data_IF_320416985432
#
_entry.id   IF_320416985432
#
_cell.length_a   1.000
_cell.length_b   1.000
_cell.length_c   1.000
_cell.angle_alpha   90.00
_cell.angle_beta   90.00
_cell.angle_gamma   90.00
#
_symmetry.space_group_name_H-M   'P 1'
#
loop_
_entity.id
_entity.type
_entity.pdbx_description
1 polymer ?
#
# COMPACT_ATOMS: atom_id res chain seq x y z
N UNK A 1 21.42 -0.99 -6.10
CA UNK A 1 20.29 -1.30 -5.25
C UNK A 1 19.60 -2.44 -6.03
N UNK A 2 19.47 -3.36 -5.59
CA UNK A 2 18.16 -4.76 -6.43
C UNK A 2 16.69 -4.30 -5.83
N UNK A 3 15.98 -3.21 -6.20
CA UNK A 3 15.04 -2.95 -6.37
C UNK A 3 14.06 -4.51 -6.16
N UNK A 4 13.66 -5.14 -5.00
CA UNK A 4 12.87 -6.41 -4.80
C UNK A 4 11.69 -6.24 -5.15
N UNK A 5 11.43 -6.08 -6.50
CA UNK A 5 10.09 -6.41 -7.26
C UNK A 5 8.96 -7.10 -7.35
N UNK A 6 9.56 -8.28 -6.60
CA UNK A 6 8.54 -9.64 -6.67
C UNK A 6 7.92 -9.80 -5.37
N UNK A 7 8.35 -8.66 -4.50
CA UNK A 7 8.06 -8.71 -2.88
C UNK A 7 6.73 -7.64 -3.20
N UNK A 8 5.82 -8.41 -2.23
CA UNK A 8 4.50 -7.68 -2.18
C UNK A 8 4.49 -6.45 -1.25
N UNK A 9 3.89 -5.59 -2.30
CA UNK A 9 3.45 -4.24 -1.62
C UNK A 9 2.27 -4.30 -0.57
N UNK A 10 2.24 -3.43 0.39
CA UNK A 10 1.28 -3.58 1.07
C UNK A 10 0.77 -2.00 1.28
N UNK A 11 -0.10 -1.35 1.37
CA UNK A 11 -0.28 0.03 2.26
C UNK A 11 -1.19 -0.10 3.39
N UNK A 12 -0.27 0.91 4.08
CA UNK A 12 -0.71 0.88 5.60
C UNK A 12 -0.95 2.55 5.95
N UNK A 13 -1.74 2.69 7.27
CA UNK A 13 -2.10 4.50 7.47
C UNK A 13 -1.06 4.43 8.15
N UNK A 14 -0.17 3.53 8.95
CA UNK A 14 0.79 3.60 10.04
C UNK A 14 2.35 4.31 9.90
N UNK A 15 2.63 5.52 10.45
CA UNK A 15 3.67 6.29 10.46
C UNK A 15 5.06 4.74 10.31
N UNK A 16 5.41 5.53 8.69
CA UNK A 16 6.94 4.42 9.02
C UNK A 16 8.10 5.07 9.08
N UNK A 17 8.87 4.27 9.99
CA UNK A 17 10.59 4.17 10.13
C UNK A 17 11.36 3.07 10.69
N UNK A 18 12.44 3.30 10.70
CA UNK A 18 13.08 1.95 11.18
C UNK A 18 12.93 1.76 12.44
N UNK A 19 12.83 0.52 12.87
CA UNK A 19 12.88 -0.15 13.80
C UNK A 19 10.91 0.05 14.18
N UNK A 20 10.34 0.71 13.80
CA UNK A 20 8.58 1.02 14.25
C UNK A 20 8.48 -0.29 13.88
N UNK A 21 7.22 -1.28 15.19
CA UNK A 21 6.33 -1.91 15.03
C UNK A 21 5.34 -1.85 15.27
N UNK A 22 4.30 -2.85 14.82
CA UNK A 22 2.69 -2.04 15.30
C UNK A 22 1.84 -3.39 14.43
N UNK A 23 1.11 -3.49 15.37
CA UNK A 23 -0.40 -4.75 14.37
C UNK A 23 -1.28 -4.28 13.40
N UNK A 24 -1.00 -5.06 12.28
CA UNK A 24 -1.35 -4.63 11.12
C UNK A 24 -2.72 -4.68 11.43
N UNK A 25 -4.18 -3.68 10.85
CA UNK A 25 -5.26 -3.48 10.49
C UNK A 25 -5.99 -5.23 10.19
N UNK A 26 -7.26 -4.98 10.85
CA UNK A 26 -7.80 -6.49 10.31
C UNK A 26 -8.11 -7.19 9.25
N UNK A 27 -8.07 -6.27 8.18
CA UNK A 27 -8.12 -6.92 6.76
C UNK A 27 -6.65 -7.16 6.22
N UNK A 28 -5.28 -6.09 6.22
CA UNK A 28 -4.08 -6.22 6.33
C UNK A 28 -3.54 -7.88 6.69
N UNK A 29 -3.98 -8.38 7.58
CA UNK A 29 -3.62 -9.57 8.92
C UNK A 29 -4.14 -10.26 8.11
N UNK A 30 -5.69 -10.11 7.27
CA UNK A 30 -6.21 -11.02 7.23
C UNK A 30 -5.45 -11.76 5.75
N UNK A 31 -5.23 -10.47 5.01
CA UNK A 31 -4.83 -10.51 3.46
C UNK A 31 -3.38 -11.14 3.75
N UNK A 32 -2.31 -10.65 4.40
CA UNK A 32 -0.88 -11.39 5.13
C UNK A 32 -0.99 -13.07 5.37
N UNK A 33 -2.16 -13.16 5.83
CA UNK A 33 -2.10 -13.89 7.14
C UNK A 33 -2.92 -15.69 5.54
N UNK A 34 -4.09 -15.03 5.68
CA UNK A 34 -4.94 -16.00 4.85
C UNK A 34 -4.75 -16.11 3.45
N UNK A 35 -4.79 -14.76 2.72
CA UNK A 35 -4.78 -14.58 1.42
C UNK A 35 -3.23 -15.19 0.91
N UNK A 36 -2.51 -14.34 1.48
CA UNK A 36 -1.02 -14.91 1.00
C UNK A 36 0.10 -15.67 1.52
N UNK A 37 -0.73 -16.01 2.54
CA UNK A 37 0.08 -17.72 3.52
C UNK A 37 0.90 -17.04 4.31
N UNK A 38 1.77 -16.10 4.43
CA UNK A 38 2.73 -15.45 5.10
C UNK A 38 2.93 -15.94 6.24
N UNK A 39 4.11 -16.54 7.03
CA UNK A 39 4.75 -16.83 8.18
C UNK A 39 5.57 -15.73 8.89
N UNK A 40 5.91 -15.87 10.21
CA UNK A 40 6.53 -15.44 10.76
C UNK A 40 8.42 -15.45 9.96
N UNK A 41 8.64 -13.92 10.03
CA UNK A 41 10.10 -13.48 8.98
C UNK A 41 10.12 -13.56 7.78
N UNK A 42 8.84 -13.73 7.27
CA UNK A 42 8.61 -13.32 5.90
C UNK A 42 8.44 -11.86 5.52
N UNK A 43 8.99 -11.45 4.83
CA UNK A 43 9.02 -9.91 4.08
C UNK A 43 8.30 -9.71 3.28
N UNK A 44 7.56 -7.91 3.59
CA UNK A 44 6.85 -7.56 2.33
C UNK A 44 7.38 -5.39 2.26
N UNK A 45 7.07 -5.27 1.25
CA UNK A 45 7.16 -3.91 1.50
C UNK A 45 6.07 -2.92 1.60
N UNK A 46 6.12 -2.35 2.86
CA UNK A 46 5.08 -0.98 3.48
C UNK A 46 5.27 -0.08 2.78
N UNK A 47 4.40 0.82 2.29
CA UNK A 47 3.81 1.85 2.02
C UNK A 47 2.90 2.52 2.53
N UNK A 48 2.73 4.47 2.64
CA UNK A 48 1.57 4.60 3.30
C UNK A 48 1.61 6.29 2.51
N UNK A 49 2.31 6.79 1.70
CA UNK A 49 2.03 7.55 0.39
C UNK A 49 2.67 8.58 0.99
N UNK A 50 3.63 8.84 2.35
CA UNK A 50 3.96 9.65 3.11
C UNK A 50 5.88 9.32 3.25
N UNK A 51 6.10 8.37 3.89
CA UNK A 51 7.31 8.17 4.29
C UNK A 51 8.54 7.33 3.42
N UNK A 52 7.45 6.95 2.19
CA UNK A 52 8.23 6.19 1.02
C UNK A 52 7.99 4.91 1.11
N UNK A 53 8.99 4.13 0.77
CA UNK A 53 8.57 2.50 0.85
C UNK A 53 9.89 1.62 1.76
N UNK A 54 9.19 0.87 2.54
CA UNK A 54 9.53 0.00 3.62
C UNK A 54 9.83 -1.38 3.25
N UNK A 55 11.07 -1.99 3.44
CA UNK A 55 11.16 -3.31 4.01
C UNK A 55 10.10 -3.69 4.95
N UNK A 56 9.78 -4.83 5.64
CA UNK A 56 9.32 -4.98 6.92
C UNK A 56 8.93 -6.52 6.91
N UNK A 57 9.42 -6.72 8.27
CA UNK A 57 9.37 -8.41 8.05
C UNK A 57 7.96 -8.25 9.47
N UNK A 58 7.29 -9.91 8.70
CA UNK A 58 6.31 -10.57 10.35
C UNK A 58 6.94 -10.86 11.04
N UNK A 59 6.51 -9.77 11.98
CA UNK A 59 7.21 -10.36 13.29
C UNK A 59 7.07 -11.35 14.41
N UNK A 60 5.58 -11.14 14.59
CA UNK A 60 4.70 -12.10 14.97
C UNK A 60 3.28 -12.85 14.41
N UNK A 61 2.96 -13.58 14.24
CA UNK A 61 1.57 -13.97 14.08
C UNK A 61 0.59 -14.19 15.22
N UNK A 62 -0.73 -13.54 15.38
CA UNK A 62 -1.91 -14.37 16.22
C UNK A 62 -2.87 -14.54 15.61
N UNK A 63 -3.88 -15.06 16.25
CA UNK A 63 -5.31 -15.20 15.58
C UNK A 63 -5.71 -13.87 15.56
N UNK A 64 -5.95 -13.30 16.19
CA UNK A 64 -6.65 -12.01 16.24
C UNK A 64 -5.58 -10.42 14.97
N UNK A 65 -4.09 -10.51 15.04
CA UNK A 65 -3.45 -9.31 14.30
C UNK A 65 -2.47 -10.33 13.63
N UNK A 66 -1.83 -9.82 12.88
CA UNK A 66 -0.24 -9.84 12.49
C UNK A 66 0.74 -8.60 12.99
N UNK A 67 1.75 -8.72 13.51
CA UNK A 67 2.61 -8.09 13.90
C UNK A 67 3.85 -7.50 12.76
N UNK A 68 3.87 -6.50 12.45
CA UNK A 68 4.99 -5.76 11.44
C UNK A 68 6.06 -5.04 12.09
N UNK A 69 6.98 -5.66 11.84
CA UNK A 69 8.49 -4.90 11.99
C UNK A 69 9.20 -4.25 11.11
N UNK A 70 9.02 -2.84 10.87
CA UNK A 70 10.07 -1.87 9.79
C UNK A 70 11.29 -2.14 9.95
N UNK A 71 11.74 -2.58 8.67
CA UNK A 71 13.48 -2.77 8.59
C UNK A 71 14.11 -1.41 8.01
N UNK A 72 14.62 -1.39 6.70
CA UNK A 72 14.93 -0.44 5.81
C UNK A 72 14.24 0.13 4.91
N UNK A 73 14.26 1.50 4.15
CA UNK A 73 14.04 2.60 3.60
C UNK A 73 14.74 2.09 1.99
N UNK A 74 13.52 1.29 1.14
CA UNK A 74 13.92 0.87 -0.29
C UNK A 74 14.16 1.46 -0.93
N UNK A 75 12.59 3.02 -1.34
CA UNK A 75 12.62 4.00 -2.28
C UNK A 75 12.50 5.17 -0.94
N UNK A 76 12.59 6.35 -1.65
CA UNK A 76 12.58 7.71 -1.08
C UNK A 76 10.93 7.74 -1.52
N UNK A 77 10.43 8.77 -0.65
CA UNK A 77 8.30 9.10 -1.03
C UNK A 77 8.97 9.81 -2.23
N UNK A 78 8.29 9.36 -3.75
CA UNK A 78 8.20 9.99 -4.86
C UNK A 78 7.18 11.36 -4.72
N UNK A 79 7.73 12.25 -5.38
CA UNK A 79 6.79 13.30 -5.34
C UNK A 79 5.36 12.79 -5.99
N UNK A 80 4.47 13.96 -5.21
CA UNK A 80 2.69 13.83 -5.59
C UNK A 80 2.68 13.80 -7.05
N UNK A 81 1.86 13.34 -8.28
CA UNK A 81 1.45 13.34 -9.13
C UNK A 81 0.68 14.85 -9.21
N UNK A 82 0.89 15.48 -10.16
CA UNK A 82 0.26 17.00 -10.59
C UNK A 82 -0.83 16.75 -11.40
N UNK A 83 -1.41 15.38 -12.24
CA UNK A 83 -2.66 15.41 -13.01
C UNK A 83 -3.53 15.62 -11.82
N UNK A 84 -4.40 16.10 -12.60
CA UNK A 84 -5.99 16.27 -12.14
C UNK A 84 -6.90 15.86 -13.00
N UNK A 85 -7.83 14.73 -12.77
CA UNK A 85 -8.53 14.40 -13.83
C UNK A 85 -10.03 14.45 -13.53
N UNK A 86 -10.17 15.13 -14.17
CA UNK A 86 -12.12 15.59 -14.70
C UNK A 86 -12.52 15.02 -15.41
N UNK A 87 -13.61 14.04 -14.68
CA UNK A 87 -14.29 13.11 -15.44
C UNK A 87 -16.19 13.26 -14.96
N UNK A 88 -16.55 12.96 -15.84
CA UNK A 88 -18.79 12.79 -15.34
C UNK A 88 -18.38 11.67 -14.94
N UNK A 89 -19.73 11.59 -13.84
CA UNK A 89 -19.74 10.31 -13.22
C UNK A 89 -20.74 9.57 -14.09
N UNK A 90 -19.95 8.63 -13.80
CA UNK A 90 -20.12 7.17 -14.62
C UNK A 90 -20.97 5.85 -13.67
N UNK A 91 -22.00 5.25 -14.89
CA UNK A 91 -22.43 3.97 -13.40
C UNK A 91 -21.49 2.66 -13.03
N UNK A 92 -21.59 2.36 -11.70
CA UNK A 92 -20.63 2.04 -11.04
C UNK A 92 -19.76 0.87 -11.56
N UNK A 93 -20.33 0.07 -12.85
CA UNK A 93 -18.90 -0.85 -13.38
C UNK A 93 -18.04 0.04 -14.33
N UNK A 94 -18.32 0.93 -14.37
CA UNK A 94 -17.38 1.69 -15.41
C UNK A 94 -16.03 2.94 -14.38
N UNK A 95 -16.74 3.25 -13.55
CA UNK A 95 -16.18 3.84 -12.38
C UNK A 95 -14.41 3.16 -12.03
N UNK A 96 -15.08 1.95 -11.25
CA UNK A 96 -13.78 1.18 -10.92
C UNK A 96 -12.57 1.25 -11.83
N UNK A 97 -12.80 0.85 -13.16
CA UNK A 97 -12.21 0.81 -14.73
C UNK A 97 -11.27 1.77 -14.34
N UNK A 98 -12.24 3.13 -14.28
CA UNK A 98 -11.93 4.78 -14.82
C UNK A 98 -10.30 4.47 -13.82
N UNK A 99 -11.31 4.61 -12.47
CA UNK A 99 -10.13 5.29 -10.96
C UNK A 99 -9.14 3.76 -11.25
N UNK A 100 -8.75 3.40 -11.68
CA UNK A 100 -8.13 1.92 -11.39
C UNK A 100 -6.98 2.42 -12.85
N UNK A 101 -7.41 2.63 -13.55
CA UNK A 101 -6.43 3.16 -14.58
C UNK A 101 -6.12 4.55 -14.73
N UNK A 102 -6.91 5.89 -14.24
CA UNK A 102 -6.17 7.48 -13.93
C UNK A 102 -4.82 6.87 -12.87
N UNK A 103 -5.41 6.22 -12.18
CA UNK A 103 -4.24 5.90 -10.66
C UNK A 103 -3.09 5.34 -11.45
N UNK A 104 -2.78 4.14 -12.44
CA UNK A 104 -1.98 3.32 -12.64
C UNK A 104 -0.97 4.68 -13.90
N UNK A 105 -1.89 5.36 -14.51
CA UNK A 105 -1.49 6.36 -15.54
C UNK A 105 -0.66 7.44 -14.78
N UNK A 106 -1.05 7.54 -13.31
CA UNK A 106 0.16 8.52 -12.95
C UNK A 106 -1.00 10.10 -12.05
N UNK A 107 -2.81 9.77 -12.20
CA UNK A 107 -3.89 10.76 -11.92
C UNK A 107 -3.11 10.92 -10.06
N UNK A 108 -3.27 12.24 -9.79
CA UNK A 108 -2.87 12.86 -8.27
C UNK A 108 -4.09 13.21 -7.85
N UNK A 109 -5.50 13.70 -8.51
CA UNK A 109 -6.37 13.98 -8.23
C UNK A 109 -7.13 13.61 -9.23
N UNK A 110 -8.64 12.64 -8.61
CA UNK A 110 -9.79 12.22 -9.40
C UNK A 110 -11.21 12.99 -8.57
N UNK A 111 -11.19 14.03 -10.13
CA UNK A 111 -12.46 15.03 -10.05
C UNK A 111 -13.84 14.61 -10.54
N UNK A 112 -15.03 13.91 -10.11
CA UNK A 112 -15.87 14.03 -10.47
C UNK A 112 -16.59 15.51 -10.46
N UNK A 113 -16.94 15.37 -12.07
CA UNK A 113 -17.49 17.26 -12.39
C UNK A 113 -19.54 16.95 -13.36
N UNK A 114 -19.89 17.84 -12.56
CA UNK A 114 -21.40 17.51 -13.29
C UNK A 114 -21.07 18.79 -14.33
N UNK A 115 -21.59 17.96 -15.94
CA UNK A 115 -21.80 18.24 -16.93
C UNK A 115 -23.39 18.46 -16.67
#
# INVERSE_FOLDING_TARGET
MRANYKMQRLFVPDDLGSGVEFDAGQQQSHYLAHVLRLGEGAEVLLFNGRDGEWSAAIAARSKKAVRLKVLELQRPQPPLPDLVYCFAPLKQGRLDYLVQKAVEMGAGVLQPVIT
#
